data_IF_376842420595
#
_entry.id   IF_376842420595
#
_cell.length_a   1.000
_cell.length_b   1.000
_cell.length_c   1.000
_cell.angle_alpha   90.00
_cell.angle_beta   90.00
_cell.angle_gamma   90.00
#
_symmetry.space_group_name_H-M   'P 1'
#
loop_
_entity.id
_entity.type
_entity.pdbx_description
1 polymer ?
#
# COMPACT_ATOMS: atom_id res chain seq x y z
N UNK A 1 -40.25 -26.77 41.67
CA UNK A 1 -40.39 -25.96 42.67
C UNK A 1 -40.61 -24.33 42.26
N UNK A 2 -41.32 -23.40 42.24
CA UNK A 2 -41.18 -21.87 41.99
C UNK A 2 -40.80 -21.31 42.94
N UNK A 3 -39.89 -20.38 42.85
CA UNK A 3 -39.02 -19.69 44.31
C UNK A 3 -40.33 -18.76 44.85
N UNK A 4 -40.38 -18.90 46.61
CA UNK A 4 -41.10 -18.28 47.16
C UNK A 4 -41.31 -16.74 46.83
N UNK A 5 -42.08 -16.02 46.47
CA UNK A 5 -42.25 -14.27 46.13
C UNK A 5 -41.28 -13.87 47.77
N UNK A 6 -40.77 -14.05 48.87
CA UNK A 6 -40.63 -13.77 49.84
C UNK A 6 -38.98 -13.14 49.40
N UNK A 7 -38.33 -14.25 48.37
CA UNK A 7 -36.90 -14.33 47.74
C UNK A 7 -36.69 -13.50 47.21
N UNK A 8 -37.34 -11.92 46.66
CA UNK A 8 -36.54 -11.00 46.00
C UNK A 8 -35.63 -10.43 46.61
N UNK A 9 -34.14 -10.18 46.13
CA UNK A 9 -33.82 -9.84 46.90
C UNK A 9 -33.76 -8.26 46.81
N UNK A 10 -33.26 -7.57 47.59
CA UNK A 10 -33.14 -6.49 47.74
C UNK A 10 -32.40 -5.66 46.42
N UNK A 11 -33.10 -5.02 45.71
CA UNK A 11 -32.65 -3.75 44.61
C UNK A 11 -31.80 -3.35 45.37
N UNK A 12 -30.45 -3.21 44.55
CA UNK A 12 -29.10 -3.05 45.21
C UNK A 12 -29.14 -1.08 45.09
N UNK A 13 -30.11 -0.38 44.43
CA UNK A 13 -30.20 0.99 44.97
C UNK A 13 -30.79 0.47 46.39
N UNK A 14 -31.55 0.25 47.05
CA UNK A 14 -31.92 -0.20 48.36
C UNK A 14 -30.75 -0.59 49.81
N UNK A 15 -30.11 -1.38 48.73
CA UNK A 15 -28.74 -1.81 49.74
C UNK A 15 -27.88 -0.69 49.91
N UNK A 16 -27.72 -0.09 48.81
CA UNK A 16 -26.62 1.00 48.81
C UNK A 16 -27.23 2.35 49.36
N UNK A 17 -28.58 2.28 49.26
CA UNK A 17 -29.03 3.43 50.29
C UNK A 17 -29.18 3.03 51.94
N UNK A 18 -28.86 1.91 52.29
CA UNK A 18 -28.98 1.60 52.98
C UNK A 18 -27.50 1.38 53.69
N UNK A 19 -26.39 1.38 52.84
CA UNK A 19 -25.09 1.45 53.16
C UNK A 19 -24.77 2.85 52.99
N UNK A 20 -24.89 3.73 52.23
CA UNK A 20 -24.92 4.77 52.61
C UNK A 20 -25.19 5.84 53.94
N UNK A 21 -26.79 5.41 54.52
CA UNK A 21 -27.17 5.75 55.70
C UNK A 21 -26.67 5.19 56.80
N UNK A 22 -26.09 4.18 56.61
CA UNK A 22 -25.24 3.68 57.83
C UNK A 22 -23.56 3.87 57.62
N UNK A 23 -23.38 4.68 57.07
CA UNK A 23 -21.64 5.09 56.78
C UNK A 23 -20.49 3.87 56.41
N UNK A 24 -21.15 2.98 55.99
CA UNK A 24 -20.22 1.25 55.81
C UNK A 24 -19.29 1.79 55.13
N UNK A 25 -18.06 1.18 55.35
CA UNK A 25 -17.30 1.36 53.97
C UNK A 25 -17.68 0.38 52.97
N UNK A 26 -17.40 0.69 52.01
CA UNK A 26 -17.86 -0.09 50.59
C UNK A 26 -16.83 -1.45 50.18
N UNK A 27 -15.40 -1.16 50.91
CA UNK A 27 -14.53 -1.57 50.57
C UNK A 27 -14.78 -3.25 51.26
N UNK A 28 -14.61 -3.00 52.56
CA UNK A 28 -15.04 -3.85 53.86
C UNK A 28 -16.26 -4.20 53.47
N UNK A 29 -17.28 -3.55 53.03
CA UNK A 29 -18.73 -4.49 52.83
C UNK A 29 -18.44 -5.50 51.71
N UNK A 30 -17.89 -4.67 50.69
CA UNK A 30 -18.14 -5.92 49.47
C UNK A 30 -16.89 -7.21 49.83
N UNK A 31 -15.34 -6.97 50.87
CA UNK A 31 -14.96 -8.12 51.44
C UNK A 31 -16.04 -8.93 51.96
N UNK A 32 -16.38 -8.73 52.80
CA UNK A 32 -17.76 -9.70 54.00
C UNK A 32 -18.63 -10.13 53.07
N UNK A 33 -19.40 -9.64 52.42
CA UNK A 33 -20.25 -10.12 51.67
C UNK A 33 -20.25 -10.89 50.54
N UNK A 34 -19.01 -10.94 49.82
CA UNK A 34 -18.63 -10.64 48.79
C UNK A 34 -18.76 -12.77 48.35
N UNK A 35 -18.83 -13.88 49.20
CA UNK A 35 -19.51 -14.94 48.56
C UNK A 35 -21.15 -15.14 48.44
N UNK A 36 -21.81 -13.65 49.19
CA UNK A 36 -23.39 -13.40 48.33
C UNK A 36 -23.47 -12.99 47.25
N UNK A 37 -22.85 -12.02 47.30
CA UNK A 37 -22.59 -11.38 45.80
C UNK A 37 -22.46 -11.78 44.63
N UNK A 38 -21.17 -13.05 44.75
CA UNK A 38 -20.99 -14.06 44.00
C UNK A 38 -21.45 -14.91 43.47
N UNK A 39 -22.70 -15.65 44.85
CA UNK A 39 -23.52 -16.64 44.47
C UNK A 39 -24.86 -15.86 43.56
N UNK A 40 -24.88 -14.47 43.90
CA UNK A 40 -26.30 -14.28 43.24
C UNK A 40 -25.68 -14.03 41.91
N UNK A 41 -24.69 -13.15 41.53
CA UNK A 41 -24.16 -13.17 40.17
C UNK A 41 -24.40 -14.67 39.74
N UNK A 42 -23.34 -15.79 40.12
CA UNK A 42 -24.10 -17.11 39.35
C UNK A 42 -25.22 -16.84 38.97
N UNK A 43 -25.73 -17.21 39.86
CA UNK A 43 -27.34 -17.69 39.56
C UNK A 43 -28.29 -16.99 39.15
N UNK A 44 -28.06 -15.65 38.32
CA UNK A 44 -28.37 -14.86 37.38
C UNK A 44 -29.38 -14.19 37.89
N UNK A 45 -29.58 -13.91 39.33
CA UNK A 45 -30.60 -13.41 40.19
C UNK A 45 -30.64 -11.77 39.84
N UNK A 46 -29.29 -11.20 39.30
CA UNK A 46 -29.51 -9.60 38.98
C UNK A 46 -29.78 -9.47 37.35
N UNK A 47 -30.81 -8.58 37.03
CA UNK A 47 -30.83 -7.58 35.58
C UNK A 47 -29.77 -6.76 35.61
N UNK A 48 -29.88 -7.06 33.93
CA UNK A 48 -29.01 -5.89 33.32
C UNK A 48 -29.20 -4.44 34.55
N UNK A 49 -29.73 -3.91 34.46
CA UNK A 49 -30.20 -2.36 35.26
C UNK A 49 -29.13 -2.49 36.95
N UNK A 50 -29.65 -3.60 37.32
CA UNK A 50 -29.18 -4.32 38.75
C UNK A 50 -27.32 -4.02 38.87
N UNK A 51 -27.09 -4.54 37.68
CA UNK A 51 -25.32 -4.60 37.66
C UNK A 51 -25.35 -3.60 37.14
N UNK A 52 -25.93 -2.69 36.25
CA UNK A 52 -25.46 -1.31 35.84
C UNK A 52 -25.23 -0.08 36.46
N UNK A 53 -26.23 -0.07 37.95
CA UNK A 53 -26.47 0.54 39.09
C UNK A 53 -24.98 0.08 39.85
N UNK A 54 -24.81 -1.11 40.27
CA UNK A 54 -23.57 -1.57 40.65
C UNK A 54 -22.18 -1.24 40.54
N UNK A 55 -21.86 -1.12 39.08
CA UNK A 55 -20.82 -0.50 38.58
C UNK A 55 -20.15 0.21 38.75
N UNK A 56 -20.54 1.42 39.54
CA UNK A 56 -20.30 3.08 39.62
C UNK A 56 -19.39 2.85 41.39
N UNK A 57 -20.24 1.78 41.64
CA UNK A 57 -19.58 2.10 42.84
C UNK A 57 -18.42 0.90 43.28
N UNK A 58 -18.21 -0.16 42.26
CA UNK A 58 -17.43 -0.93 42.51
C UNK A 58 -15.71 -0.62 41.72
N UNK A 59 -16.08 0.67 41.13
CA UNK A 59 -15.33 1.32 40.16
C UNK A 59 -13.94 1.94 40.86
N UNK A 60 -14.11 2.21 42.38
CA UNK A 60 -13.40 2.87 43.67
C UNK A 60 -12.36 1.52 44.01
N UNK A 61 -12.21 0.35 43.44
CA UNK A 61 -12.09 -0.60 44.19
C UNK A 61 -11.94 -2.20 42.60
N UNK A 62 -10.60 -1.51 42.24
CA UNK A 62 -10.07 -2.19 40.92
C UNK A 62 -9.91 -3.61 40.95
N UNK A 63 -9.55 -4.30 42.00
CA UNK A 63 -9.54 -5.84 42.41
C UNK A 63 -11.00 -6.33 42.12
N UNK A 64 -11.76 -5.91 42.94
CA UNK A 64 -12.98 -6.35 43.03
C UNK A 64 -14.34 -5.94 42.14
N UNK A 65 -14.20 -5.02 41.31
CA UNK A 65 -14.78 -4.77 40.31
C UNK A 65 -14.38 -5.63 38.70
N UNK A 66 -12.98 -6.16 38.73
CA UNK A 66 -12.54 -6.91 38.05
C UNK A 66 -13.02 -8.33 38.00
N UNK A 67 -13.19 -8.39 39.35
CA UNK A 67 -13.51 -10.26 40.10
C UNK A 67 -14.90 -10.25 39.08
N UNK A 68 -16.16 -9.35 39.75
CA UNK A 68 -17.11 -9.25 39.71
C UNK A 68 -17.87 -9.30 38.31
N UNK A 69 -17.25 -8.20 37.70
CA UNK A 69 -17.35 -8.57 35.87
C UNK A 69 -17.08 -10.00 35.42
N UNK A 70 -15.89 -10.55 35.85
CA UNK A 70 -15.51 -11.45 34.80
C UNK A 70 -16.86 -12.66 35.23
N UNK A 71 -16.92 -13.02 37.27
CA UNK A 71 -17.97 -13.94 36.91
C UNK A 71 -19.05 -13.73 36.59
N UNK A 72 -20.27 -12.34 36.26
CA UNK A 72 -21.66 -11.91 35.91
C UNK A 72 -21.19 -12.31 34.11
N UNK A 73 -19.78 -11.90 33.54
CA UNK A 73 -19.50 -12.14 32.08
C UNK A 73 -19.54 -13.81 31.93
N UNK A 74 -18.68 -14.23 32.80
CA UNK A 74 -18.60 -15.97 32.49
C UNK A 74 -20.23 -16.52 32.84
N UNK A 75 -20.78 -16.48 32.77
CA UNK A 75 -22.28 -16.81 33.46
C UNK A 75 -23.10 -15.98 32.62
N UNK A 76 -22.96 -15.26 31.49
CA UNK A 76 -24.02 -14.51 30.61
C UNK A 76 -24.01 -14.56 29.27
N UNK A 77 -24.63 -14.42 28.48
CA UNK A 77 -25.03 -14.70 27.04
C UNK A 77 -23.95 -13.19 26.57
N UNK A 78 -23.60 -13.53 25.43
CA UNK A 78 -22.72 -12.32 24.98
C UNK A 78 -23.54 -10.59 24.77
N UNK A 79 -24.19 -11.37 24.03
CA UNK A 79 -25.62 -10.29 23.67
C UNK A 79 -25.66 -8.98 24.70
N UNK A 80 -26.47 -10.49 26.26
CA UNK A 80 -26.74 -10.10 27.30
C UNK A 80 -25.73 -8.93 27.72
N UNK A 81 -24.40 -9.34 27.84
CA UNK A 81 -23.47 -8.24 28.68
C UNK A 81 -23.20 -7.03 27.23
N UNK A 82 -23.46 -7.07 26.55
CA UNK A 82 -23.41 -5.64 25.42
C UNK A 82 -24.34 -4.73 25.55
N UNK A 83 -26.27 -5.96 25.96
CA UNK A 83 -27.32 -4.40 26.40
C UNK A 83 -26.82 -4.23 27.42
N UNK A 84 -25.93 -4.67 28.52
CA UNK A 84 -25.74 -3.95 29.33
C UNK A 84 -24.71 -2.97 29.74
N UNK A 85 -23.16 -3.06 28.45
CA UNK A 85 -22.62 -2.05 28.21
C UNK A 85 -23.39 -0.89 28.08
N UNK A 86 -24.38 -0.86 26.71
CA UNK A 86 -24.86 0.13 25.91
C UNK A 86 -25.45 0.85 27.01
N UNK A 87 -26.43 0.07 27.85
CA UNK A 87 -27.36 0.66 29.27
C UNK A 87 -26.61 1.47 29.80
N UNK A 88 -25.23 1.15 30.36
CA UNK A 88 -24.44 1.88 31.53
C UNK A 88 -23.96 3.16 30.49
N UNK A 89 -23.60 2.76 29.26
CA UNK A 89 -23.06 4.06 28.18
C UNK A 89 -23.93 5.41 28.45
N UNK A 90 -25.21 4.73 28.28
CA UNK A 90 -26.39 5.92 28.34
C UNK A 90 -26.12 6.26 29.50
N UNK A 91 -26.20 5.78 30.55
CA UNK A 91 -26.99 6.75 31.90
C UNK A 91 -25.76 6.55 32.63
N UNK A 92 -24.73 6.11 32.86
CA UNK A 92 -23.37 6.25 33.86
C UNK A 92 -22.27 6.88 32.51
N UNK A 93 -21.16 7.57 33.46
CA UNK A 93 -19.89 7.81 32.97
C UNK A 93 -19.30 6.86 32.71
N UNK A 94 -18.51 6.24 31.58
CA UNK A 94 -17.50 5.23 31.24
C UNK A 94 -16.29 5.42 31.06
N UNK A 95 -15.44 5.79 32.75
CA UNK A 95 -14.11 6.69 32.76
C UNK A 95 -13.36 5.68 33.40
N UNK A 96 -12.36 5.37 32.65
CA UNK A 96 -10.58 5.00 33.83
C UNK A 96 -10.99 3.76 33.97
N UNK A 97 -10.71 3.21 34.98
CA UNK A 97 -11.02 1.89 35.64
C UNK A 97 -12.20 0.88 34.74
N UNK A 98 -12.90 1.95 34.78
CA UNK A 98 -14.56 0.91 34.11
C UNK A 98 -13.98 0.64 33.20
N UNK A 99 -13.71 1.72 32.07
CA UNK A 99 -13.26 1.03 30.30
C UNK A 99 -12.61 0.25 30.38
N UNK A 100 -11.50 0.34 30.85
CA UNK A 100 -10.25 -1.20 31.30
C UNK A 100 -10.53 -2.64 31.61
N UNK A 101 -11.55 -2.27 32.55
CA UNK A 101 -11.99 -3.76 32.53
C UNK A 101 -13.16 -4.18 32.21
N UNK A 102 -14.37 -3.33 31.65
CA UNK A 102 -14.98 -3.31 30.91
C UNK A 102 -14.80 -4.62 29.00
N UNK A 103 -13.73 -3.80 29.11
CA UNK A 103 -12.70 -4.21 27.27
C UNK A 103 -12.13 -5.32 27.79
N UNK A 104 -11.44 -5.30 28.71
CA UNK A 104 -10.26 -6.52 29.05
C UNK A 104 -11.34 -8.02 29.16
N UNK A 105 -12.50 -7.59 30.06
CA UNK A 105 -13.53 -9.22 30.37
C UNK A 105 -14.40 -9.25 28.90
N UNK A 106 -14.55 -8.42 27.87
CA UNK A 106 -15.08 -8.76 26.76
C UNK A 106 -14.53 -9.35 26.20
N UNK A 107 -12.49 -8.73 25.52
CA UNK A 107 -12.58 -9.66 24.80
C UNK A 107 -12.04 -11.06 25.26
N UNK A 108 -12.01 -11.29 26.70
CA UNK A 108 -11.66 -12.41 27.57
C UNK A 108 -12.89 -13.16 26.58
N UNK A 109 -14.02 -12.60 27.13
CA UNK A 109 -15.47 -13.21 26.20
C UNK A 109 -15.61 -14.14 25.11
N UNK A 110 -14.55 -12.86 24.65
CA UNK A 110 -14.43 -13.47 22.53
C UNK A 110 -14.36 -14.70 22.47
N UNK A 111 -12.52 -14.42 23.26
CA UNK A 111 -11.58 -15.42 23.20
C UNK A 111 -12.27 -16.80 24.01
N UNK A 112 -13.25 -16.83 25.01
CA UNK A 112 -13.92 -18.34 25.02
C UNK A 112 -14.40 -18.60 24.89
N UNK A 113 -15.65 -17.81 24.34
CA UNK A 113 -17.22 -18.26 23.60
C UNK A 113 -17.35 -18.17 22.01
N UNK A 114 -17.31 -19.30 21.71
CA UNK A 114 -18.00 -18.71 19.94
C UNK A 114 -19.08 -18.03 19.69
N UNK A 115 -18.53 -16.74 19.37
CA UNK A 115 -19.85 -15.80 19.01
C UNK A 115 -20.13 -15.76 17.52
N UNK A 116 -21.61 -16.18 17.06
CA UNK A 116 -21.84 -16.49 15.99
C UNK A 116 -21.49 -15.17 15.13
N UNK A 117 -21.32 -14.84 13.52
CA UNK A 117 -21.28 -13.69 13.04
C UNK A 117 -22.82 -13.12 13.08
N UNK A 118 -23.83 -13.64 13.55
CA UNK A 118 -25.22 -12.62 13.75
C UNK A 118 -25.69 -12.37 14.76
N UNK A 119 -24.85 -12.57 15.83
CA UNK A 119 -24.77 -12.02 17.23
C UNK A 119 -23.71 -10.31 17.07
N UNK A 120 -22.59 -10.91 16.44
CA UNK A 120 -21.91 -9.78 16.40
C UNK A 120 -22.30 -8.87 15.34
N UNK A 121 -22.83 -8.86 14.19
CA UNK A 121 -24.02 -7.72 13.72
C UNK A 121 -24.98 -7.38 14.42
N UNK A 122 -25.78 -8.53 15.18
CA UNK A 122 -26.32 -7.24 15.96
C UNK A 122 -25.88 -6.29 16.96
N UNK A 123 -25.05 -7.05 17.90
CA UNK A 123 -23.90 -5.72 18.67
C UNK A 123 -23.69 -4.45 18.08
N UNK A 124 -23.52 -4.41 16.35
CA UNK A 124 -23.42 -3.07 16.07
C UNK A 124 -25.06 -2.52 15.41
N UNK A 125 -25.73 -3.32 14.97
CA UNK A 125 -26.89 -2.92 15.18
C UNK A 125 -27.49 -2.05 15.95
N UNK A 126 -27.75 -3.05 17.25
CA UNK A 126 -28.12 -2.54 18.86
C UNK A 126 -27.00 -0.89 19.36
N UNK A 127 -25.66 -1.50 19.11
CA UNK A 127 -24.66 0.24 19.23
C UNK A 127 -25.14 1.17 18.04
N UNK A 128 -26.00 1.08 17.33
CA UNK A 128 -26.40 2.43 16.20
C UNK A 128 -27.27 2.60 16.54
N UNK A 129 -27.99 2.35 16.67
CA UNK A 129 -29.49 2.18 17.47
C UNK A 129 -29.79 3.38 18.94
N UNK A 130 -28.51 3.26 19.72
CA UNK A 130 -28.39 3.05 20.94
C UNK A 130 -27.18 4.65 20.86
N UNK A 131 -26.66 4.62 19.65
CA UNK A 131 -25.65 5.90 19.60
C UNK A 131 -26.78 6.95 20.00
N UNK A 132 -27.64 7.15 19.46
CA UNK A 132 -28.38 8.57 19.60
C UNK A 132 -28.43 9.03 20.99
N UNK A 133 -28.35 8.46 21.59
CA UNK A 133 -29.39 8.68 23.39
C UNK A 133 -27.53 8.53 24.17
N UNK A 134 -26.29 8.01 23.50
CA UNK A 134 -25.36 8.25 24.29
C UNK A 134 -24.33 9.94 24.19
N UNK A 135 -23.96 9.83 25.33
CA UNK A 135 -23.69 11.79 24.83
C UNK A 135 -21.88 11.86 25.39
N UNK A 136 -21.80 12.87 24.89
CA UNK A 136 -20.20 13.60 25.02
C UNK A 136 -19.39 12.28 25.05
N UNK A 137 -18.24 12.28 26.13
CA UNK A 137 -17.21 11.45 26.08
C UNK A 137 -17.40 10.11 26.45
N UNK A 138 -19.00 9.72 26.30
CA UNK A 138 -19.13 8.30 26.41
C UNK A 138 -19.14 7.47 25.23
N UNK A 139 -19.35 8.32 24.21
CA UNK A 139 -19.23 8.30 22.79
C UNK A 139 -17.56 7.46 22.64
N UNK A 140 -16.68 8.28 22.65
CA UNK A 140 -15.39 8.08 22.15
C UNK A 140 -15.03 7.07 23.34
N UNK A 141 -15.39 6.75 24.36
CA UNK A 141 -14.66 5.58 24.78
C UNK A 141 -15.57 4.38 24.70
N UNK A 142 -17.04 4.38 24.22
CA UNK A 142 -17.04 3.13 23.67
C UNK A 142 -17.21 3.08 21.95
N UNK A 143 -16.37 3.91 21.46
CA UNK A 143 -15.98 3.45 20.61
C UNK A 143 -14.73 2.65 20.76
N UNK A 144 -13.92 3.18 21.51
CA UNK A 144 -12.10 2.37 21.61
C UNK A 144 -12.84 0.88 22.39
N UNK A 145 -13.58 0.57 23.30
CA UNK A 145 -14.12 -0.63 23.54
C UNK A 145 -14.92 -1.64 22.03
N UNK A 146 -15.43 -0.85 21.48
CA UNK A 146 -15.76 -1.42 20.35
C UNK A 146 -14.59 -1.94 18.99
N UNK A 147 -13.56 -0.95 19.18
CA UNK A 147 -12.68 -1.14 18.30
C UNK A 147 -12.06 -2.36 18.96
N UNK A 148 -11.30 -2.37 19.72
CA UNK A 148 -10.99 -3.47 20.54
C UNK A 148 -11.59 -4.99 20.82
N UNK A 149 -12.77 -4.86 20.79
CA UNK A 149 -13.69 -6.44 21.08
C UNK A 149 -13.49 -6.62 19.17
N UNK A 150 -13.56 -5.89 18.72
CA UNK A 150 -14.30 -6.36 16.88
C UNK A 150 -12.47 -6.81 16.23
N UNK A 151 -11.58 -5.98 16.77
CA UNK A 151 -10.29 -6.65 16.41
C UNK A 151 -10.14 -8.01 17.15
N UNK A 152 -10.17 -8.21 18.25
CA UNK A 152 -10.15 -9.81 18.55
C UNK A 152 -10.99 -10.80 18.17
N UNK A 153 -12.26 -10.16 18.21
CA UNK A 153 -13.28 -11.23 17.17
C UNK A 153 -12.92 -11.37 15.49
N UNK A 154 -12.21 -10.37 15.73
CA UNK A 154 -12.19 -11.10 13.22
C UNK A 154 -10.81 -11.48 13.88
N UNK A 155 -9.69 -11.50 14.55
CA UNK A 155 -8.66 -12.10 14.86
C UNK A 155 -8.60 -13.56 15.14
N UNK A 156 -9.65 -13.75 16.03
CA UNK A 156 -10.17 -15.29 16.52
C UNK A 156 -10.35 -15.94 15.21
N UNK A 157 -11.60 -14.97 14.60
CA UNK A 157 -12.38 -15.74 13.81
C UNK A 157 -11.59 -16.10 12.35
N UNK A 158 -10.47 -15.16 11.65
CA UNK A 158 -9.50 -15.46 10.73
C UNK A 158 -8.52 -16.10 10.88
N UNK A 159 -8.24 -15.99 11.93
CA UNK A 159 -6.93 -16.86 12.04
C UNK A 159 -6.61 -18.24 13.19
N UNK A 160 -7.41 -18.34 14.65
CA UNK A 160 -6.97 -19.09 15.26
C UNK A 160 -8.40 -20.52 14.82
N UNK A 161 -9.38 -20.50 14.81
CA UNK A 161 -10.31 -21.00 14.51
C UNK A 161 -9.81 -21.73 13.09
N UNK A 162 -9.07 -22.55 13.20
CA UNK A 162 -8.66 -23.59 12.21
C UNK A 162 -9.54 -24.25 11.07
N UNK A 163 -10.58 -23.79 11.49
CA UNK A 163 -12.38 -24.12 10.33
C UNK A 163 -12.17 -23.14 9.46
N UNK A 164 -11.33 -23.09 8.52
CA UNK A 164 -11.93 -21.92 7.29
C UNK A 164 -13.17 -21.55 7.28
N UNK A 165 -14.06 -21.47 7.90
CA UNK A 165 -15.33 -20.40 7.76
C UNK A 165 -14.67 -19.31 7.21
N UNK A 166 -14.16 -19.03 5.93
CA UNK A 166 -13.91 -17.81 5.04
C UNK A 166 -14.68 -16.53 5.25
N UNK A 167 -14.46 -15.52 6.40
CA UNK A 167 -15.59 -14.63 6.42
C UNK A 167 -15.95 -14.20 5.18
N UNK A 168 -17.30 -14.59 5.08
CA UNK A 168 -18.15 -13.95 3.20
C UNK A 168 -17.80 -12.95 3.14
N UNK A 169 -17.39 -12.57 1.67
CA UNK A 169 -17.36 -11.46 0.97
C UNK A 169 -18.44 -10.39 1.69
N UNK A 170 -19.55 -10.50 1.39
CA UNK A 170 -20.44 -9.76 1.92
C UNK A 170 -20.81 -9.70 3.29
N UNK A 171 -20.59 -10.37 4.42
CA UNK A 171 -20.17 -10.40 5.71
C UNK A 171 -19.07 -9.55 5.80
N UNK A 172 -18.37 -9.67 5.40
CA UNK A 172 -17.17 -8.53 5.43
C UNK A 172 -17.09 -6.86 4.92
N UNK A 173 -18.29 -6.94 4.01
CA UNK A 173 -18.45 -5.66 3.61
C UNK A 173 -19.03 -5.14 4.38
N UNK A 174 -20.41 -5.78 4.72
CA UNK A 174 -20.83 -5.83 6.01
C UNK A 174 -20.49 -5.19 7.16
N UNK A 175 -19.80 -5.99 7.80
CA UNK A 175 -18.57 -5.43 8.66
C UNK A 175 -18.44 -3.93 8.60
N UNK A 176 -17.33 -3.95 7.66
CA UNK A 176 -16.58 -2.88 7.59
C UNK A 176 -18.00 -1.43 7.15
N UNK A 177 -18.89 -1.87 6.80
CA UNK A 177 -19.87 -0.96 6.55
C UNK A 177 -20.28 -0.33 7.47
N UNK A 178 -20.68 -1.25 8.69
CA UNK A 178 -21.33 -1.47 10.24
C UNK A 178 -20.24 0.03 10.77
N UNK A 179 -18.57 -0.55 10.77
CA UNK A 179 -17.84 0.01 11.51
C UNK A 179 -17.67 1.44 11.28
N UNK A 180 -17.77 2.04 9.43
CA UNK A 180 -17.65 3.09 9.35
C UNK A 180 -18.71 4.24 9.74
N UNK A 181 -19.99 3.67 9.85
CA UNK A 181 -21.44 4.01 9.97
C UNK A 181 -20.97 4.62 11.21
N UNK A 182 -20.33 4.22 12.45
CA UNK A 182 -20.32 4.91 13.40
C UNK A 182 -19.32 6.34 13.62
N UNK A 183 -19.59 7.07 12.78
CA UNK A 183 -18.33 8.41 12.10
C UNK A 183 -17.68 9.33 13.17
N UNK A 184 -18.41 8.83 14.34
CA UNK A 184 -17.27 9.56 15.51
C UNK A 184 -16.46 8.01 16.28
N UNK A 185 -16.09 7.32 15.51
CA UNK A 185 -15.66 5.88 16.48
C UNK A 185 -14.05 5.76 15.38
N UNK A 186 -14.52 5.67 14.12
CA UNK A 186 -13.91 4.31 13.57
C UNK A 186 -13.24 5.20 11.76
N UNK A 187 -12.27 5.21 11.69
CA UNK A 187 -11.73 5.10 10.19
C UNK A 187 -11.43 4.73 9.75
N UNK A 188 -10.91 3.96 8.29
CA UNK A 188 -10.48 3.05 7.70
C UNK A 188 -9.13 2.95 7.93
N UNK A 189 -8.71 3.61 9.29
CA UNK A 189 -7.04 3.75 9.04
C UNK A 189 -7.04 2.57 10.93
N UNK A 190 -8.01 2.40 11.28
CA UNK A 190 -8.30 1.26 12.48
C UNK A 190 -8.27 0.26 12.56
N UNK A 191 -7.48 -0.60 13.52
CA UNK A 191 -6.63 -1.86 12.90
C UNK A 191 -8.03 -2.59 12.99
N UNK A 192 -9.07 -3.07 13.26
CA UNK A 192 -9.97 -3.81 12.73
C UNK A 192 -10.16 -3.23 11.50
N UNK A 193 -10.72 -2.11 10.60
CA UNK A 193 -11.24 -1.43 9.56
C UNK A 193 -9.78 -2.08 8.93
N UNK A 194 -8.82 -2.12 8.79
CA UNK A 194 -7.44 -2.61 8.30
C UNK A 194 -7.53 -3.82 7.77
N UNK A 195 -7.64 -4.71 8.96
CA UNK A 195 -7.95 -6.49 9.24
C UNK A 195 -9.32 -6.55 8.28
N UNK A 196 -10.04 -6.18 8.15
CA UNK A 196 -11.05 -6.30 7.52
C UNK A 196 -10.71 -5.98 5.67
N UNK A 197 -10.53 -5.01 5.26
CA UNK A 197 -10.28 -4.39 4.17
C UNK A 197 -8.81 -5.60 3.50
N UNK A 198 -7.51 -5.83 4.69
CA UNK A 198 -7.21 -6.92 3.76
C UNK A 198 -7.63 -8.08 4.01
N UNK A 199 -8.22 -8.14 4.47
CA UNK A 199 -9.09 -9.86 3.75
C UNK A 199 -10.20 -9.89 2.64
N UNK A 200 -10.83 -8.71 2.34
CA UNK A 200 -11.42 -8.48 1.42
C UNK A 200 -10.39 -8.26 -0.06
N UNK A 201 -9.20 -7.58 0.46
CA UNK A 201 -8.40 -7.27 -1.20
C UNK A 201 -7.54 -8.54 -1.42
N UNK A 202 -6.69 -8.37 -0.29
CA UNK A 202 -5.55 -9.67 -0.42
C UNK A 202 -6.31 -11.53 -0.60
N UNK A 203 -7.14 -11.61 0.46
CA UNK A 203 -7.34 -12.99 0.71
C UNK A 203 -6.01 -14.11 1.05
N UNK A 204 -6.17 -13.95 2.27
CA UNK A 204 -4.61 -15.06 2.78
C UNK A 204 -5.06 -16.73 2.43
N UNK A 205 -5.90 -16.90 2.11
CA UNK A 205 -6.24 -18.43 1.20
C UNK A 205 -5.59 -18.96 -0.15
N UNK A 206 -5.68 -17.60 -0.72
CA UNK A 206 -5.69 -17.78 -2.23
C UNK A 206 -3.80 -18.77 -2.63
N UNK A 207 -4.69 -19.69 -2.96
CA UNK A 207 -3.51 -20.63 -3.49
C UNK A 207 -2.96 -20.78 -5.10
N UNK A 208 -3.37 -19.80 -5.69
CA UNK A 208 -2.75 -19.56 -6.71
C UNK A 208 -1.20 -18.90 -6.74
N UNK A 209 -0.80 -19.64 -6.91
CA UNK A 209 0.56 -19.45 -7.46
C UNK A 209 0.87 -18.87 -8.46
N UNK A 210 -0.01 -18.31 -9.78
CA UNK A 210 0.75 -17.29 -10.47
C UNK A 210 0.30 -15.58 -10.50
N UNK A 211 1.32 -15.03 -9.99
CA UNK A 211 1.36 -13.86 -9.72
C UNK A 211 0.42 -13.34 -10.74
N UNK A 212 0.28 -13.56 -11.94
CA UNK A 212 -0.69 -12.70 -12.99
C UNK A 212 -2.19 -13.09 -12.76
N UNK A 213 -2.29 -14.02 -12.37
CA UNK A 213 -4.02 -14.30 -11.72
C UNK A 213 -4.37 -13.66 -10.59
N UNK A 214 -3.40 -13.73 -9.41
CA UNK A 214 -2.79 -12.71 -8.05
C UNK A 214 -3.24 -11.58 -8.33
N UNK A 215 -2.95 -10.89 -9.03
CA UNK A 215 -2.84 -9.87 -9.62
C UNK A 215 -4.34 -8.63 -10.47
N UNK A 216 -4.82 -10.06 -10.90
CA UNK A 216 -6.18 -9.85 -11.68
C UNK A 216 -7.54 -9.80 -11.28
N UNK A 217 -7.31 -10.96 -9.81
CA UNK A 217 -7.90 -11.09 -8.79
C UNK A 217 -8.15 -9.81 -7.45
N UNK A 218 -6.99 -9.29 -7.36
CA UNK A 218 -6.65 -8.14 -6.43
C UNK A 218 -7.20 -6.93 -7.39
N UNK A 219 -6.94 -7.13 -8.78
CA UNK A 219 -7.75 -5.78 -9.50
C UNK A 219 -9.66 -5.59 -9.62
N UNK A 220 -9.85 -7.07 -9.96
CA UNK A 220 -11.14 -7.04 -9.86
C UNK A 220 -12.11 -6.85 -8.69
N UNK A 221 -11.25 -7.29 -7.07
CA UNK A 221 -12.06 -7.38 -6.09
C UNK A 221 -11.91 -5.92 -5.53
N UNK A 222 -10.64 -4.88 -5.71
CA UNK A 222 -11.00 -3.33 -5.42
C UNK A 222 -11.93 -2.67 -6.40
N UNK A 223 -11.96 -3.61 -7.91
CA UNK A 223 -13.38 -2.73 -8.86
C UNK A 223 -14.55 -2.81 -8.11
N UNK A 224 -14.58 -4.36 -7.34
CA UNK A 224 -16.23 -4.51 -6.45
C UNK A 224 -16.22 -4.01 -5.41
N UNK A 225 -14.98 -3.37 -4.75
CA UNK A 225 -14.98 -2.67 -3.04
C UNK A 225 -16.10 -1.69 -3.56
N UNK A 226 -16.63 -1.31 -2.37
CA UNK A 226 -17.23 -0.24 -2.04
C UNK A 226 -17.41 1.16 -2.43
N UNK A 227 -18.21 1.61 -3.59
CA UNK A 227 -17.81 2.52 -4.29
C UNK A 227 -17.70 4.01 -3.38
N UNK A 228 -18.48 3.93 -2.77
CA UNK A 228 -18.51 5.02 -1.04
C UNK A 228 -16.74 5.07 -0.38
N UNK A 229 -16.22 4.19 -0.23
CA UNK A 229 -15.05 3.76 0.41
C UNK A 229 -14.06 4.26 -0.77
N UNK A 230 -13.94 3.96 -1.57
CA UNK A 230 -13.20 3.97 -2.97
C UNK A 230 -13.27 5.51 -3.04
N UNK A 231 -14.60 6.13 -3.07
CA UNK A 231 -14.37 7.75 -3.41
C UNK A 231 -13.99 8.45 -2.36
N UNK A 232 -14.17 8.23 -1.03
CA UNK A 232 -13.52 9.30 -0.19
C UNK A 232 -12.79 8.48 0.60
N UNK A 233 -12.02 7.43 1.01
CA UNK A 233 -10.62 7.04 1.65
C UNK A 233 -9.88 7.25 0.57
N UNK A 234 -8.44 7.50 1.06
CA UNK A 234 -6.97 7.68 0.49
C UNK A 234 -6.36 6.66 0.79
N UNK A 235 -6.00 5.43 -0.53
CA UNK A 235 -5.80 4.23 -0.50
C UNK A 235 -4.08 4.04 0.44
N UNK A 236 -3.41 5.48 0.02
CA UNK A 236 -1.78 5.76 0.93
C UNK A 236 -1.85 5.50 2.45
N UNK A 237 -3.06 5.88 2.84
CA UNK A 237 -3.16 5.72 4.31
C UNK A 237 -3.56 4.76 5.02
N UNK A 238 -4.18 3.45 4.38
CA UNK A 238 -4.96 2.40 3.88
C UNK A 238 -3.93 0.60 3.77
N UNK A 239 -3.69 0.98 2.50
CA UNK A 239 -2.59 0.34 1.92
C UNK A 239 -1.37 0.18 2.33
N UNK A 240 -0.84 -0.62 3.15
CA UNK A 240 0.91 -0.97 3.82
C UNK A 240 1.76 -2.24 2.70
N UNK A 241 3.21 -1.96 2.52
CA UNK A 241 3.39 -2.07 1.72
C UNK A 241 4.04 -3.64 2.16
N UNK A 242 4.09 -4.33 3.38
CA UNK A 242 3.77 -5.70 3.70
C UNK A 242 2.36 -6.21 3.15
N UNK A 243 1.63 -5.51 2.55
CA UNK A 243 0.66 -6.91 2.16
C UNK A 243 0.92 -6.75 0.29
N UNK A 244 1.55 -5.91 -0.22
CA UNK A 244 1.73 -5.69 -1.69
C UNK A 244 3.24 -6.71 -1.95
N UNK A 245 3.98 -7.76 -0.51
CA UNK A 245 5.63 -7.94 -0.92
C UNK A 245 4.68 -9.48 -1.94
N UNK A 246 3.68 -10.31 -1.61
CA UNK A 246 3.28 -11.79 -2.12
C UNK A 246 2.92 -11.08 -4.18
N UNK A 247 2.46 -9.81 -3.97
CA UNK A 247 2.18 -9.08 -5.46
C UNK A 247 3.87 -8.67 -6.12
N UNK A 248 4.45 -8.43 -5.43
CA UNK A 248 6.31 -7.94 -6.02
C UNK A 248 6.72 -8.99 -7.19
N UNK A 249 7.05 -8.40 -8.07
CA UNK A 249 7.80 -9.15 -9.00
C UNK A 249 9.22 -9.13 -8.46
N UNK A 250 10.07 -10.17 -8.09
CA UNK A 250 11.93 -10.16 -7.59
C UNK A 250 12.65 -10.02 -8.98
N UNK A 251 12.59 -9.74 -10.24
CA UNK A 251 12.87 -9.63 -10.77
C UNK A 251 12.19 -8.58 -12.46
N UNK A 252 12.80 -8.11 -13.00
CA UNK A 252 12.41 -7.24 -14.42
C UNK A 252 11.68 -8.60 -15.13
N UNK A 253 12.37 -9.74 -15.67
CA UNK A 253 11.88 -11.03 -16.25
C UNK A 253 10.81 -11.52 -15.89
N UNK A 254 10.24 -11.49 -14.56
CA UNK A 254 9.30 -11.80 -14.32
C UNK A 254 8.06 -10.87 -14.84
N UNK A 255 8.44 -9.77 -14.94
CA UNK A 255 7.39 -8.67 -15.60
C UNK A 255 6.79 -8.61 -16.97
N UNK A 256 8.39 -9.51 -17.43
CA UNK A 256 8.32 -9.73 -19.00
C UNK A 256 7.36 -10.80 -19.32
N UNK A 257 7.14 -11.57 -18.23
CA UNK A 257 6.50 -12.61 -18.59
C UNK A 257 4.78 -12.59 -18.65
N UNK A 258 4.29 -11.25 -18.58
CA UNK A 258 3.24 -10.77 -19.11
C UNK A 258 3.14 -10.72 -20.14
N UNK A 259 1.94 -11.98 -21.13
CA UNK A 259 1.31 -11.76 -22.32
C UNK A 259 0.72 -10.73 -22.65
N UNK A 260 0.48 -10.35 -23.77
CA UNK A 260 -0.24 -9.40 -24.15
C UNK A 260 -1.56 -9.22 -23.50
N UNK A 261 -2.48 -10.52 -23.67
CA UNK A 261 -3.63 -10.95 -22.86
C UNK A 261 -3.82 -10.97 -21.99
N UNK A 262 -2.93 -11.33 -21.17
CA UNK A 262 -2.53 -10.67 -19.47
C UNK A 262 -2.68 -9.32 -19.01
N UNK A 263 -1.73 -8.68 -20.19
CA UNK A 263 -1.53 -7.24 -20.17
C UNK A 263 -3.24 -6.20 -20.15
N UNK A 264 -3.40 -6.64 -21.33
CA UNK A 264 -4.99 -6.06 -21.50
C UNK A 264 -5.86 -6.26 -20.78
N UNK A 265 -5.96 -7.68 -20.01
CA UNK A 265 -6.92 -8.14 -18.81
C UNK A 265 -6.82 -7.16 -17.79
N UNK A 266 -5.66 -6.82 -17.28
CA UNK A 266 -5.58 -6.15 -16.28
C UNK A 266 -5.43 -4.02 -16.58
N UNK A 267 -5.67 -4.20 -17.95
CA UNK A 267 -5.93 -2.69 -18.31
C UNK A 267 -7.17 -2.90 -18.07
N UNK A 268 -7.79 -3.59 -18.96
CA UNK A 268 -9.42 -3.56 -18.69
C UNK A 268 -9.99 -3.47 -17.61
N UNK A 269 -9.48 -3.99 -16.27
CA UNK A 269 -9.76 -4.35 -15.18
C UNK A 269 -9.65 -3.02 -14.57
N UNK A 270 -9.09 -1.95 -14.79
CA UNK A 270 -8.41 -0.95 -14.02
C UNK A 270 -9.29 -0.23 -14.13
N UNK A 271 -10.29 0.55 -15.02
CA UNK A 271 -11.34 1.50 -14.83
C UNK A 271 -11.02 2.81 -14.58
N UNK A 272 -9.48 3.19 -14.40
CA UNK A 272 -8.96 4.77 -13.93
C UNK A 272 -9.32 5.01 -12.43
N UNK A 273 -9.59 3.48 -11.91
CA UNK A 273 -9.63 3.33 -10.31
C UNK A 273 -8.32 3.83 -9.28
N UNK A 274 -8.41 5.22 -8.67
CA UNK A 274 -7.73 5.94 -7.78
C UNK A 274 -6.53 4.66 -7.25
N UNK A 275 -7.19 3.78 -6.70
CA UNK A 275 -6.95 2.73 -5.71
C UNK A 275 -5.92 1.75 -6.68
N UNK A 276 -6.50 1.36 -7.86
CA UNK A 276 -5.60 0.60 -8.77
C UNK A 276 -4.29 1.27 -9.25
N UNK A 277 -4.57 2.59 -9.45
CA UNK A 277 -3.44 2.92 -9.66
C UNK A 277 -2.68 3.23 -8.59
N UNK A 278 -2.77 3.53 -7.58
CA UNK A 278 -1.86 3.61 -6.35
C UNK A 278 -1.17 2.38 -5.89
N UNK A 279 -1.99 1.54 -6.04
CA UNK A 279 -1.68 0.12 -5.87
C UNK A 279 -0.71 -0.71 -6.72
N UNK A 280 -0.68 -0.28 -8.07
CA UNK A 280 -0.01 -0.57 -9.09
C UNK A 280 1.36 0.30 -9.19
N UNK A 281 1.30 1.71 -9.02
CA UNK A 281 2.52 2.17 -8.58
C UNK A 281 3.50 1.63 -7.60
N UNK A 282 2.98 1.82 -6.42
CA UNK A 282 3.23 0.56 -5.30
C UNK A 282 4.16 -0.48 -5.73
N UNK A 283 3.15 -1.72 -6.17
CA UNK A 283 3.99 -2.44 -6.50
C UNK A 283 5.49 -2.60 -7.63
N UNK A 284 4.94 -1.58 -8.88
CA UNK A 284 6.22 -1.38 -9.80
C UNK A 284 7.55 -0.77 -8.58
N UNK A 285 6.99 0.29 -8.06
CA UNK A 285 8.13 0.87 -7.07
C UNK A 285 8.68 0.11 -6.19
N UNK A 286 8.00 -0.66 -5.37
CA UNK A 286 8.82 -2.00 -4.75
C UNK A 286 9.46 -3.02 -5.28
N UNK A 287 8.78 -3.46 -6.66
CA UNK A 287 10.07 -4.16 -7.49
C UNK A 287 10.89 -4.04 -7.78
N UNK A 288 10.87 -2.19 -8.54
CA UNK A 288 11.69 -1.74 -9.03
C UNK A 288 12.81 -1.49 -7.57
N UNK A 289 12.65 -1.09 -6.49
CA UNK A 289 13.49 -1.20 -4.97
C UNK A 289 14.53 -2.56 -4.84
N UNK A 290 13.58 -4.10 -5.45
CA UNK A 290 14.63 -5.31 -5.26
C UNK A 290 15.34 -5.64 -6.30
N UNK A 291 15.49 -4.67 -7.37
CA UNK A 291 16.45 -4.89 -8.10
C UNK A 291 17.86 -4.70 -7.76
N UNK A 292 18.50 -5.78 -7.56
CA UNK A 292 19.94 -5.89 -7.17
C UNK A 292 20.58 -5.54 -8.61
N UNK A 293 21.76 -4.46 -8.31
CA UNK A 293 22.08 -4.38 -9.75
C UNK A 293 22.90 -5.33 -10.24
N UNK A 294 22.64 -6.23 -10.62
CA UNK A 294 23.11 -7.38 -11.81
C UNK A 294 23.91 -7.21 -12.52
N UNK A 295 24.75 -7.67 -13.19
CA UNK A 295 25.20 -7.49 -14.73
C UNK A 295 24.06 -7.83 -15.92
N UNK A 296 22.44 -8.41 -15.61
CA UNK A 296 21.94 -8.25 -16.54
C UNK A 296 20.62 -7.35 -17.13
N UNK A 297 21.42 -5.95 -16.40
CA UNK A 297 20.61 -4.77 -17.00
C UNK A 297 20.54 -4.59 -18.36
N UNK A 298 21.34 -4.88 -19.11
CA UNK A 298 21.52 -4.67 -20.69
C UNK A 298 20.59 -5.29 -20.92
N UNK A 299 20.20 -6.85 -20.64
CA UNK A 299 19.55 -7.70 -21.15
C UNK A 299 17.85 -7.75 -21.47
N UNK A 300 17.90 -7.02 -20.28
CA UNK A 300 16.38 -7.12 -19.27
C UNK A 300 15.91 -5.48 -19.89
N UNK A 301 16.88 -4.48 -20.57
CA UNK A 301 16.53 -3.42 -21.12
C UNK A 301 15.92 -3.79 -22.47
N UNK A 302 16.92 -4.40 -23.28
CA UNK A 302 16.90 -5.21 -24.66
C UNK A 302 15.59 -5.71 -24.71
N UNK A 303 14.90 -6.78 -23.36
CA UNK A 303 13.61 -7.28 -23.79
C UNK A 303 12.65 -6.85 -23.49
N UNK A 304 12.80 -5.51 -22.55
CA UNK A 304 11.36 -4.49 -22.11
C UNK A 304 11.18 -3.92 -23.68
N UNK A 305 12.02 -3.38 -24.61
CA UNK A 305 12.01 -2.48 -25.57
C UNK A 305 11.19 -3.87 -26.54
N UNK A 306 11.92 -4.89 -26.46
CA UNK A 306 11.41 -5.90 -27.45
C UNK A 306 9.36 -6.38 -26.87
N UNK A 307 9.28 -6.15 -25.62
CA UNK A 307 8.09 -6.52 -24.82
C UNK A 307 7.37 -5.39 -25.48
N UNK A 308 7.75 -4.60 -25.03
CA UNK A 308 6.40 -2.76 -25.79
C UNK A 308 5.65 -3.34 -26.96
N UNK A 309 6.99 -3.53 -27.95
CA UNK A 309 6.88 -3.60 -29.00
C UNK A 309 5.69 -5.01 -29.25
N UNK A 310 5.72 -5.88 -28.83
CA UNK A 310 4.93 -7.06 -29.15
C UNK A 310 3.60 -6.90 -28.34
N UNK A 311 3.63 -6.24 -27.39
CA UNK A 311 2.44 -6.22 -26.54
C UNK A 311 1.54 -4.97 -27.53
N UNK A 312 2.23 -4.52 -28.02
CA UNK A 312 1.20 -3.07 -28.83
C UNK A 312 1.26 -1.71 -28.46
N UNK A 313 2.31 -1.46 -27.15
CA UNK A 313 2.42 -0.26 -26.22
C UNK A 313 3.83 0.40 -26.61
N UNK A 314 4.36 0.15 -28.18
CA UNK A 314 5.40 0.86 -28.35
C UNK A 314 5.24 2.89 -28.70
N UNK A 315 3.41 3.23 -29.12
CA UNK A 315 3.31 4.43 -29.04
C UNK A 315 2.17 4.88 -27.69
N UNK A 316 3.06 6.03 -27.41
CA UNK A 316 1.77 6.37 -26.05
C UNK A 316 1.12 6.86 -26.09
N UNK A 317 -0.35 6.93 -24.78
CA UNK A 317 -1.03 6.63 -24.82
C UNK A 317 -1.36 7.32 -23.13
N UNK A 318 -1.72 8.15 -22.93
CA UNK A 318 -2.39 9.23 -22.16
C UNK A 318 -3.15 7.93 -20.98
N UNK A 319 -4.15 7.63 -22.05
CA UNK A 319 -5.12 6.34 -21.39
C UNK A 319 -4.32 5.45 -20.92
N UNK A 320 -3.76 4.96 -20.76
CA UNK A 320 -2.34 3.91 -20.12
C UNK A 320 -1.85 3.90 -19.35
N UNK A 321 -2.63 4.34 -17.71
CA UNK A 321 -1.15 5.05 -17.37
C UNK A 321 -0.69 3.67 -16.29
N UNK A 322 -0.91 2.38 -16.84
CA UNK A 322 -0.62 1.02 -15.64
C UNK A 322 0.79 0.75 -16.85
N UNK A 323 0.94 0.95 -18.04
CA UNK A 323 2.30 1.27 -18.85
C UNK A 323 3.15 2.73 -18.65
N UNK A 324 2.63 3.36 -18.33
CA UNK A 324 3.36 4.88 -17.99
C UNK A 324 4.01 4.59 -17.01
N UNK A 325 3.61 4.42 -15.74
CA UNK A 325 3.99 4.13 -14.56
C UNK A 325 4.93 3.10 -14.42
N UNK A 326 4.33 2.04 -15.30
CA UNK A 326 5.75 0.98 -14.81
C UNK A 326 7.09 1.33 -16.13
N UNK A 327 7.00 1.86 -16.87
CA UNK A 327 7.91 2.35 -18.17
C UNK A 327 8.92 3.29 -17.38
N UNK A 328 7.93 4.47 -17.03
CA UNK A 328 8.31 5.47 -16.36
C UNK A 328 9.76 4.83 -15.15
N UNK A 329 9.05 3.98 -14.31
CA UNK A 329 9.69 3.59 -13.17
C UNK A 329 11.10 2.47 -13.64
N UNK A 330 10.94 2.11 -14.76
CA UNK A 330 12.56 1.39 -15.71
C UNK A 330 13.31 2.09 -15.59
N UNK A 331 12.83 3.47 -16.58
CA UNK A 331 13.57 4.41 -16.39
C UNK A 331 14.36 4.80 -15.80
N UNK A 332 13.35 5.88 -14.19
CA UNK A 332 13.87 6.39 -13.18
C UNK A 332 15.00 5.60 -12.45
N UNK A 333 14.38 4.05 -12.37
CA UNK A 333 15.43 3.00 -11.36
C UNK A 333 16.54 2.72 -11.98
N UNK A 334 16.30 1.83 -13.57
CA UNK A 334 17.74 1.41 -14.24
C UNK A 334 18.15 2.82 -14.98
N UNK A 335 17.97 3.48 -15.84
CA UNK A 335 18.54 4.14 -16.73
C UNK A 335 19.06 5.80 -16.08
N UNK A 336 18.23 6.18 -15.23
CA UNK A 336 18.41 7.51 -14.41
C UNK A 336 19.55 7.14 -13.20
N UNK A 337 18.79 6.27 -12.32
CA UNK A 337 19.93 6.49 -11.13
C UNK A 337 20.64 5.31 -10.82
N UNK A 338 20.64 4.12 -11.56
CA UNK A 338 21.77 2.71 -11.20
C UNK A 338 23.03 3.03 -12.56
N UNK A 339 22.86 3.09 -13.59
CA UNK A 339 23.84 3.09 -14.73
C UNK A 339 24.83 3.86 -14.69
N UNK A 340 25.94 3.13 -14.55
CA UNK A 340 27.30 4.30 -14.55
C UNK A 340 27.75 4.70 -15.67
N UNK A 341 27.23 4.10 -16.83
CA UNK A 341 27.76 4.49 -18.24
C UNK A 341 26.42 4.69 -19.30
N UNK A 342 26.35 5.70 -19.45
CA UNK A 342 24.92 5.71 -20.73
C UNK A 342 25.21 5.49 -22.12
N UNK A 343 26.49 5.33 -22.01
CA UNK A 343 26.85 5.06 -23.70
C UNK A 343 26.59 3.57 -23.91
N UNK A 344 26.80 2.90 -22.72
CA UNK A 344 27.16 1.40 -22.63
C UNK A 344 25.66 0.56 -23.07
N UNK A 345 24.52 1.31 -22.62
CA UNK A 345 23.44 0.92 -22.84
C UNK A 345 22.97 0.68 -23.90
N UNK A 346 22.22 -0.71 -24.04
CA UNK A 346 21.20 -0.98 -25.62
C UNK A 346 20.67 -0.10 -26.17
N UNK A 347 20.63 -0.31 -27.62
CA UNK A 347 19.86 0.82 -28.20
C UNK A 347 18.35 0.70 -27.72
N UNK A 348 17.39 1.11 -26.95
CA UNK A 348 16.20 1.41 -26.46
C UNK A 348 14.94 1.93 -27.27
N UNK A 349 15.10 2.59 -28.60
CA UNK A 349 14.03 3.04 -29.45
C UNK A 349 12.69 3.50 -28.49
N UNK A 350 12.26 2.15 -28.36
CA UNK A 350 10.28 2.08 -27.77
C UNK A 350 10.55 2.99 -26.48
N UNK A 351 11.00 2.11 -25.96
CA UNK A 351 10.97 2.93 -24.12
C UNK A 351 11.46 4.55 -24.19
N UNK A 352 12.84 4.72 -24.96
CA UNK A 352 13.22 6.11 -25.09
C UNK A 352 11.83 7.01 -25.28
N UNK A 353 11.55 6.53 -26.29
CA UNK A 353 10.03 7.82 -27.50
C UNK A 353 9.23 7.47 -26.81
N UNK A 354 8.70 6.61 -26.26
CA UNK A 354 7.00 6.26 -25.12
C UNK A 354 7.50 7.01 -23.77
N UNK A 355 8.84 7.53 -23.27
CA UNK A 355 9.28 8.75 -22.27
C UNK A 355 9.10 9.91 -22.70
N UNK A 356 9.94 10.02 -23.37
CA UNK A 356 9.78 11.93 -24.16
C UNK A 356 8.48 11.82 -24.54
N UNK A 357 7.68 10.85 -25.58
CA UNK A 357 6.19 11.39 -25.57
C UNK A 357 5.31 11.50 -24.02
N UNK A 358 5.70 10.86 -23.45
CA UNK A 358 4.78 10.88 -22.20
C UNK A 358 5.23 12.20 -21.44
N UNK A 359 6.83 12.86 -21.47
CA UNK A 359 6.73 14.01 -20.99
C UNK A 359 6.38 15.17 -21.36
N UNK A 360 6.41 15.41 -22.67
CA UNK A 360 5.57 16.30 -23.86
C UNK A 360 4.53 16.39 -23.21
N UNK A 361 3.53 15.51 -23.45
CA UNK A 361 2.42 15.46 -23.26
C UNK A 361 2.02 15.32 -21.85
N UNK A 362 2.74 16.17 -20.99
CA UNK A 362 2.24 16.06 -19.50
C UNK A 362 2.17 15.43 -18.42
N UNK A 363 2.16 14.37 -18.80
CA UNK A 363 1.42 13.24 -18.45
C UNK A 363 1.42 13.37 -16.92
N UNK A 364 0.58 12.95 -15.98
CA UNK A 364 0.30 13.64 -14.79
C UNK A 364 1.21 11.76 -13.86
N UNK A 365 1.31 11.41 -14.65
CA UNK A 365 1.88 9.85 -14.21
C UNK A 365 3.14 10.04 -14.07
N UNK A 366 4.11 10.82 -14.35
CA UNK A 366 5.25 11.34 -14.51
C UNK A 366 5.64 12.52 -13.36
N UNK A 367 5.99 11.81 -12.49
CA UNK A 367 6.48 12.54 -10.85
C UNK A 367 7.22 13.90 -11.00
N UNK A 368 8.12 13.35 -11.99
CA UNK A 368 9.70 14.23 -12.31
C UNK A 368 9.61 14.47 -13.46
N UNK A 369 9.22 15.14 -14.01
CA UNK A 369 9.45 15.98 -15.63
C UNK A 369 10.89 16.53 -15.90
N UNK A 370 11.51 17.27 -14.56
CA UNK A 370 13.21 17.84 -14.83
C UNK A 370 14.11 16.33 -14.70
N UNK A 371 13.39 15.11 -14.47
CA UNK A 371 14.87 14.41 -14.57
C UNK A 371 14.71 13.79 -16.34
N UNK A 372 13.82 13.91 -16.98
CA UNK A 372 13.51 13.61 -17.93
C UNK A 372 14.24 14.88 -19.30
N UNK A 373 14.34 15.27 -18.67
CA UNK A 373 14.94 16.80 -19.20
C UNK A 373 16.35 16.96 -19.06
N UNK A 374 16.49 16.37 -17.87
CA UNK A 374 18.09 16.88 -17.19
C UNK A 374 18.65 15.74 -17.95
N UNK A 375 17.75 14.44 -18.21
CA UNK A 375 18.89 13.09 -18.35
C UNK A 375 19.00 13.26 -20.17
N UNK A 376 18.51 13.70 -21.19
CA UNK A 376 18.03 13.83 -22.31
C UNK A 376 19.61 15.47 -22.74
N UNK A 377 19.54 16.11 -21.54
CA UNK A 377 20.63 17.26 -21.47
C UNK A 377 22.14 16.62 -21.09
N UNK A 378 22.05 15.90 -20.53
CA UNK A 378 23.01 14.62 -20.40
C UNK A 378 23.85 13.94 -21.68
N UNK A 379 22.71 13.60 -22.28
CA UNK A 379 22.72 13.14 -23.49
C UNK A 379 23.55 13.44 -24.69
N UNK A 380 22.90 14.96 -24.50
CA UNK A 380 23.06 15.60 -25.38
C UNK A 380 24.53 16.72 -25.58
N UNK A 381 24.85 16.87 -24.02
CA UNK A 381 26.18 17.51 -23.66
C UNK A 381 26.95 16.33 -24.60
N UNK A 382 26.65 14.42 -23.81
CA UNK A 382 27.61 13.41 -24.45
C UNK A 382 28.04 13.45 -25.79
N UNK A 383 26.51 13.29 -26.71
CA UNK A 383 26.71 13.55 -28.47
C UNK A 383 27.86 14.58 -28.56
N UNK A 384 27.50 16.09 -28.28
CA UNK A 384 28.48 17.09 -28.19
C UNK A 384 29.77 16.84 -28.06
N UNK A 385 30.08 16.60 -26.85
CA UNK A 385 31.54 16.16 -26.81
C UNK A 385 32.13 14.94 -27.70
N UNK A 386 31.26 14.16 -28.18
CA UNK A 386 31.68 12.86 -29.39
C UNK A 386 31.65 13.72 -30.18
N UNK A 387 31.19 14.59 -30.44
CA UNK A 387 30.97 15.53 -31.97
C UNK A 387 32.24 15.74 -31.73
N UNK A 388 33.02 16.86 -30.84
CA UNK A 388 33.65 17.84 -30.46
C UNK A 388 35.50 16.97 -30.35
N UNK A 389 35.15 15.86 -30.37
CA UNK A 389 36.44 14.69 -30.33
C UNK A 389 37.13 15.05 -28.68
N UNK A 390 36.21 15.56 -27.77
CA UNK A 390 36.22 15.64 -26.77
C UNK A 390 36.23 13.98 -25.84
N UNK A 391 35.56 13.92 -26.09
CA UNK A 391 35.53 12.28 -25.40
C UNK A 391 36.58 11.25 -25.14
N UNK A 392 36.89 9.71 -24.54
CA UNK A 392 37.89 9.19 -24.55
C UNK A 392 37.93 8.53 -25.37
N UNK A 393 38.80 7.66 -26.26
CA UNK A 393 38.78 6.94 -27.36
C UNK A 393 37.99 5.32 -26.89
N UNK A 394 38.19 5.26 -25.74
CA UNK A 394 37.23 4.10 -25.17
C UNK A 394 35.70 4.28 -25.70
N UNK A 395 34.93 5.50 -25.78
CA UNK A 395 33.80 5.99 -25.86
C UNK A 395 33.54 5.70 -27.81
N UNK A 396 34.47 6.16 -28.24
CA UNK A 396 33.99 5.77 -29.89
C UNK A 396 33.89 4.69 -30.20
N UNK A 397 34.76 3.45 -29.79
CA UNK A 397 35.13 2.06 -30.05
C UNK A 397 33.63 1.48 -29.54
N UNK A 398 32.72 1.61 -27.92
CA UNK A 398 32.08 1.52 -27.72
C UNK A 398 30.60 1.86 -28.48
N UNK A 399 30.55 3.09 -28.96
CA UNK A 399 29.51 3.57 -29.95
C UNK A 399 29.41 2.77 -31.14
N UNK A 400 30.99 1.91 -31.82
CA UNK A 400 30.44 1.19 -33.14
C UNK A 400 29.42 0.19 -32.96
N UNK A 401 28.69 0.26 -31.46
CA UNK A 401 27.38 -0.99 -31.08
C UNK A 401 26.53 -0.12 -31.16
N UNK A 402 25.32 -0.87 -31.17
CA UNK A 402 24.27 -0.36 -30.63
C UNK A 402 24.36 0.70 -29.38
N UNK A 403 23.83 1.72 -29.29
CA UNK A 403 23.96 2.32 -27.59
C UNK A 403 22.55 2.72 -27.58
N UNK A 404 22.23 3.58 -26.36
CA UNK A 404 20.94 3.92 -26.05
C UNK A 404 21.34 5.52 -27.08
N UNK A 405 22.55 6.01 -27.07
CA UNK A 405 22.84 7.50 -27.72
C UNK A 405 22.06 7.44 -29.35
N UNK A 406 22.08 6.80 -29.92
CA UNK A 406 21.78 6.66 -31.13
C UNK A 406 19.91 6.80 -30.83
N UNK A 407 18.94 6.68 -29.75
CA UNK A 407 17.73 6.51 -29.53
C UNK A 407 17.24 8.29 -29.66
N UNK A 408 18.61 8.88 -29.20
CA UNK A 408 18.17 10.64 -29.02
C UNK A 408 19.00 11.48 -29.72
N UNK A 409 19.50 10.93 -30.88
CA UNK A 409 20.18 11.69 -32.13
C UNK A 409 18.91 12.36 -32.76
N UNK A 410 17.72 12.01 -33.10
CA UNK A 410 16.34 12.61 -33.80
C UNK A 410 16.05 13.94 -33.04
N UNK A 411 16.43 13.90 -31.57
CA UNK A 411 16.09 14.96 -30.14
C UNK A 411 17.43 16.03 -30.05
N UNK A 412 18.27 16.17 -31.49
CA UNK A 412 19.88 16.87 -31.05
C UNK A 412 19.48 17.75 -32.43
N UNK A 413 19.87 18.97 -31.82
CA UNK A 413 20.66 20.09 -33.48
C UNK A 413 21.97 19.82 -33.97
N UNK A 414 22.44 19.06 -34.25
CA UNK A 414 23.63 19.05 -34.79
C UNK A 414 24.19 20.28 -35.38
N UNK A 415 23.35 21.02 -36.18
CA UNK A 415 23.90 22.48 -36.83
C UNK A 415 24.17 23.17 -36.13
N UNK A 416 23.29 23.71 -34.67
CA UNK A 416 23.56 24.99 -33.92
C UNK A 416 24.69 23.87 -32.94
N UNK A 417 25.24 22.38 -32.88
CA UNK A 417 26.41 22.09 -31.64
C UNK A 417 27.20 22.65 -32.78
N UNK A 418 27.56 22.47 -34.04
CA UNK A 418 28.66 22.54 -34.72
C UNK A 418 28.83 23.68 -35.26
N UNK A 419 27.87 24.46 -35.47
CA UNK A 419 28.12 25.92 -35.89
C UNK A 419 28.69 26.60 -34.73
N UNK A 420 28.53 26.09 -33.42
CA UNK A 420 28.74 26.99 -32.00
C UNK A 420 30.26 26.87 -31.94
N UNK A 421 31.06 25.54 -32.48
CA UNK A 421 32.33 25.18 -32.14
C UNK A 421 33.09 26.27 -33.24
N UNK A 422 34.35 26.78 -32.58
CA UNK A 422 35.28 27.18 -33.52
C UNK A 422 36.25 27.00 -34.34
N UNK A 423 36.52 26.99 -35.36
CA UNK A 423 36.62 26.42 -36.77
C UNK A 423 38.83 25.80 -36.54
N UNK A 424 39.02 26.28 -35.80
CA UNK A 424 40.02 26.66 -34.92
C UNK A 424 40.56 25.45 -33.97
N UNK A 425 39.41 24.50 -33.03
CA UNK A 425 38.98 23.76 -32.32
C UNK A 425 39.18 22.19 -32.97
N UNK A 426 38.38 22.03 -34.16
CA UNK A 426 38.59 20.85 -34.73
C UNK A 426 39.57 20.58 -35.58
N UNK A 427 40.80 20.90 -35.07
CA UNK A 427 42.06 20.48 -35.47
C UNK A 427 42.25 19.28 -34.79
N UNK A 428 42.18 18.23 -35.61
CA UNK A 428 43.22 17.22 -35.33
C UNK A 428 44.36 17.74 -34.31
N UNK A 429 45.24 17.00 -33.25
CA UNK A 429 46.33 17.01 -33.06
C UNK A 429 47.16 16.64 -34.39
N UNK A 430 48.03 17.58 -34.79
CA UNK A 430 48.78 17.58 -35.81
C UNK A 430 49.71 16.88 -35.54
N UNK A 431 49.61 15.34 -35.87
CA UNK A 431 50.63 13.85 -35.51
C UNK A 431 51.83 14.83 -36.27
N UNK A 432 53.02 15.18 -35.71
CA UNK A 432 54.48 15.64 -36.07
C UNK A 432 54.87 15.43 -37.50
N UNK A 433 54.75 16.41 -38.27
CA UNK A 433 55.46 15.81 -39.61
C UNK A 433 55.59 14.79 -39.91
N UNK A 434 56.99 14.42 -38.74
CA UNK A 434 57.67 13.16 -39.11
C UNK A 434 57.24 11.99 -38.92
N UNK A 435 55.63 11.66 -38.06
CA UNK A 435 55.09 10.75 -37.86
C UNK A 435 54.64 9.95 -39.51
N UNK A 436 53.83 11.21 -39.93
CA UNK A 436 53.15 10.67 -41.61
C UNK A 436 54.39 10.26 -42.74
N UNK A 437 55.45 10.86 -42.63
CA UNK A 437 56.37 10.36 -43.61
C UNK A 437 57.15 8.83 -43.14
N UNK A 438 56.83 8.43 -41.84
CA UNK A 438 57.31 7.18 -41.25
C UNK A 438 56.14 6.03 -41.67
N UNK A 439 54.89 6.29 -41.73
CA UNK A 439 53.38 5.19 -41.47
C UNK A 439 53.25 5.40 -42.76
N UNK A 440 53.08 5.92 -43.78
CA UNK A 440 52.78 5.53 -44.98
C UNK A 440 51.03 5.58 -44.98
N UNK A 441 50.53 6.22 -44.11
CA UNK A 441 49.03 6.24 -44.10
C UNK A 441 48.84 7.79 -43.91
N UNK A 442 48.05 8.05 -45.41
CA UNK A 442 47.32 8.77 -45.65
C UNK A 442 47.04 9.67 -44.80
N UNK A 443 46.90 11.08 -43.76
CA UNK A 443 45.91 11.68 -43.45
C UNK A 443 44.80 11.52 -43.89
N UNK A 444 43.80 10.90 -42.80
CA UNK A 444 42.19 10.66 -43.35
C UNK A 444 41.75 12.00 -44.02
N UNK A 445 41.20 11.78 -44.63
CA UNK A 445 40.84 13.10 -45.35
C UNK A 445 39.85 13.61 -44.81
N UNK A 446 39.96 15.22 -44.16
CA UNK A 446 39.43 15.55 -43.29
C UNK A 446 37.63 15.08 -42.96
N UNK A 447 36.94 14.98 -41.21
CA UNK A 447 35.97 14.25 -41.57
C UNK A 447 35.53 15.48 -41.35
N UNK A 448 34.36 15.59 -42.32
CA UNK A 448 33.23 16.57 -42.58
C UNK A 448 32.23 16.32 -41.55
N UNK A 449 32.43 17.30 -40.71
CA UNK A 449 31.69 16.99 -39.53
C UNK A 449 30.42 17.95 -39.92
N UNK A 450 30.56 19.09 -40.85
CA UNK A 450 29.42 20.18 -41.48
C UNK A 450 27.90 19.37 -42.33
N UNK A 451 28.49 17.75 -42.22
CA UNK A 451 27.53 16.96 -43.16
C UNK A 451 26.69 16.27 -42.35
N UNK A 452 26.73 16.23 -40.90
CA UNK A 452 26.11 15.44 -39.95
C UNK A 452 24.51 16.04 -39.93
N UNK A 453 23.76 15.46 -40.66
CA UNK A 453 22.61 15.43 -40.28
C UNK A 453 21.32 14.75 -39.94
N UNK A 454 21.66 13.61 -39.71
CA UNK A 454 21.23 12.37 -39.80
C UNK A 454 21.72 11.29 -38.57
N UNK A 455 21.32 10.48 -38.64
CA UNK A 455 21.68 8.94 -37.56
C UNK A 455 22.74 8.50 -38.69
N UNK A 456 22.58 8.08 -40.05
CA UNK A 456 23.41 7.61 -40.58
C UNK A 456 24.77 8.56 -40.78
N UNK A 457 25.06 9.45 -40.39
CA UNK A 457 26.07 10.72 -40.64
C UNK A 457 26.69 10.34 -39.69
N UNK A 458 25.92 10.59 -38.28
CA UNK A 458 26.38 9.88 -37.24
C UNK A 458 27.18 8.84 -36.93
N UNK A 459 26.61 8.24 -37.61
CA UNK A 459 27.72 6.38 -37.60
C UNK A 459 28.47 6.14 -38.84
N UNK A 460 28.72 7.24 -39.88
CA UNK A 460 29.67 7.48 -40.36
C UNK A 460 30.84 8.30 -39.82
N UNK A 461 30.62 8.69 -39.25
CA UNK A 461 31.51 9.64 -38.49
C UNK A 461 31.83 9.38 -37.12
N UNK A 462 31.33 8.00 -36.79
CA UNK A 462 31.78 7.23 -35.31
C UNK A 462 33.16 5.95 -36.03
N UNK A 463 32.33 5.61 -37.17
CA UNK A 463 33.04 4.67 -38.16
C UNK A 463 34.60 5.32 -38.40
N UNK A 464 34.56 6.02 -39.19
CA UNK A 464 36.04 7.06 -39.64
C UNK A 464 36.75 7.61 -38.49
N UNK A 465 36.13 7.79 -37.45
CA UNK A 465 36.89 8.45 -35.98
C UNK A 465 37.18 6.66 -35.61
N UNK A 466 36.97 6.15 -35.44
CA UNK A 466 37.10 4.82 -34.63
C UNK A 466 38.92 3.85 -35.76
N UNK A 467 38.24 3.69 -37.65
CA UNK A 467 39.56 3.43 -38.55
C UNK A 467 40.76 4.60 -38.06
N UNK A 468 41.03 5.93 -37.06
CA UNK A 468 41.92 6.57 -37.22
C UNK A 468 42.49 6.44 -35.79
N UNK A 469 41.63 5.87 -34.95
CA UNK A 469 42.30 5.92 -33.74
C UNK A 469 43.00 4.54 -33.58
N UNK A 470 42.90 3.43 -34.37
CA UNK A 470 43.77 2.64 -34.87
C UNK A 470 44.86 2.50 -35.90
#
# INVERSE_FOLDING_TARGET
MLPSKDNQPMPFETSRDMLNKLVIDYGVFFEEYHFLFEENVKSRFYNNAYITSLLPVLRQFDITLLKYLRTYMSNTSFPTIWSMVLYFSQNHALEGTLENALTMNLQLQIRKISITITEFKNLFKDTKESAQLIKGRNRMRLSRILQRISHVYLYKYLYLEHQSHLLFEWDAKEFLSVLTQLSWALDYKDESCLFVLKHLLFRVNDFTNNKHEKLKHLFQRISNLNEGLCATARPEKIIKDDWLIDYTYDTLCDWLQLTQRDYQSLCESHQNNKWLLYIWSKLVSLSMSNLIANDCEYFILEQLNKWMVTIQHEKYQDTDPLTVTFVYSVFESLIYKQIKSLILLPNIQTIISYIMDAGNANSRWITSKNMVEEFVETVKQLIRNVLLLEGANTTYRQLSKPSIIYCFIQYVDFKTILSRAEPLNYKFPLTAPHINMIMDKHNPSDIDVSTIESEEDFVRFIKQTNVWLD
#
